data_IF_829449511087
#
_entry.id   IF_829449511087
#
_cell.length_a   1.000
_cell.length_b   1.000
_cell.length_c   1.000
_cell.angle_alpha   90.00
_cell.angle_beta   90.00
_cell.angle_gamma   90.00
#
_symmetry.space_group_name_H-M   'P 1'
#
loop_
_entity.id
_entity.type
_entity.pdbx_description
1 polymer ?
#
# COMPACT_ATOMS: atom_id res chain seq x y z
N UNK A 1 25.04 3.81 16.25
CA UNK A 1 24.38 3.01 15.02
C UNK A 1 22.48 3.68 15.33
N UNK A 2 22.24 3.14 13.98
CA UNK A 2 20.78 3.75 13.62
C UNK A 2 19.69 2.37 14.90
N UNK A 3 19.17 3.11 15.30
CA UNK A 3 17.83 2.28 15.58
C UNK A 3 17.16 1.01 14.11
N UNK A 4 17.10 1.29 13.01
CA UNK A 4 16.47 0.42 12.26
C UNK A 4 18.07 -0.35 12.21
N UNK A 5 19.16 -0.21 12.02
CA UNK A 5 20.32 -1.21 12.29
C UNK A 5 20.36 -2.21 13.34
N UNK A 6 19.73 -1.70 14.65
CA UNK A 6 19.72 -2.66 15.49
C UNK A 6 18.43 -2.90 15.67
N UNK A 7 17.09 -3.26 15.25
CA UNK A 7 16.24 -3.77 14.70
C UNK A 7 15.91 -5.13 13.65
N UNK A 8 16.89 -4.31 12.92
CA UNK A 8 17.91 -5.60 11.81
C UNK A 8 18.59 -6.95 12.36
N UNK A 9 19.41 -6.36 12.98
CA UNK A 9 20.33 -6.94 13.79
C UNK A 9 19.47 -8.35 14.93
N UNK A 10 18.53 -7.76 15.80
CA UNK A 10 17.30 -8.63 16.36
C UNK A 10 16.63 -9.27 16.06
N UNK A 11 16.45 -8.62 14.60
CA UNK A 11 15.27 -9.79 13.62
C UNK A 11 16.45 -10.69 12.35
N UNK A 12 17.27 -10.50 12.16
CA UNK A 12 18.29 -10.67 11.24
C UNK A 12 19.65 -11.27 11.57
N UNK A 13 19.85 -11.64 12.53
CA UNK A 13 21.36 -11.65 13.19
C UNK A 13 22.49 -11.76 12.15
N UNK A 14 21.84 -12.65 11.31
CA UNK A 14 22.49 -13.20 9.95
C UNK A 14 23.08 -12.29 8.99
N UNK A 15 22.54 -10.84 9.23
CA UNK A 15 22.57 -10.15 7.93
C UNK A 15 23.90 -8.69 8.55
N UNK A 16 24.21 -8.69 9.76
CA UNK A 16 25.39 -7.67 10.37
C UNK A 16 26.62 -8.60 10.97
N UNK A 17 26.68 -9.80 10.60
CA UNK A 17 28.12 -10.39 10.61
C UNK A 17 28.55 -10.19 9.40
N UNK A 18 27.67 -9.97 8.29
CA UNK A 18 28.20 -9.67 7.37
C UNK A 18 28.62 -7.79 6.78
N UNK A 19 27.63 -7.27 7.45
CA UNK A 19 28.33 -6.15 7.35
C UNK A 19 29.26 -5.25 8.04
N UNK A 20 30.41 -5.36 7.57
CA UNK A 20 31.27 -4.58 8.38
C UNK A 20 31.18 -3.23 8.90
N UNK A 21 31.81 -3.21 10.56
CA UNK A 21 32.23 -2.07 10.90
C UNK A 21 33.69 -1.00 10.65
N UNK A 22 33.66 -0.13 9.80
CA UNK A 22 34.10 0.87 9.88
C UNK A 22 35.47 1.06 8.50
N UNK A 23 34.90 0.56 7.53
CA UNK A 23 35.84 0.75 5.99
C UNK A 23 35.34 1.83 5.39
N UNK A 24 36.28 2.23 4.81
CA UNK A 24 35.88 3.29 3.63
C UNK A 24 35.01 2.86 2.45
N UNK A 25 35.58 1.29 2.27
CA UNK A 25 34.72 0.48 0.85
C UNK A 25 33.88 0.12 1.66
N UNK A 26 32.80 0.09 0.54
CA UNK A 26 31.25 -0.37 0.53
C UNK A 26 31.34 -1.90 0.23
N UNK A 27 30.98 -3.11 0.73
CA UNK A 27 30.95 -4.20 0.56
C UNK A 27 29.78 -5.20 0.90
N UNK A 28 28.87 -4.51 1.12
CA UNK A 28 27.29 -5.77 1.78
C UNK A 28 26.91 -5.53 0.55
N UNK A 29 26.97 -5.00 -1.04
CA UNK A 29 26.43 -5.86 -1.83
C UNK A 29 26.71 -7.25 -2.55
N UNK A 30 28.28 -7.60 -2.21
CA UNK A 30 28.98 -8.48 -2.67
C UNK A 30 28.44 -9.66 -1.51
N UNK A 31 28.63 -9.35 -0.20
CA UNK A 31 28.30 -10.30 0.72
C UNK A 31 27.32 -11.10 1.15
N UNK A 32 25.75 -9.94 0.81
CA UNK A 32 24.44 -10.28 0.59
C UNK A 32 24.15 -11.45 -0.35
N UNK A 33 24.66 -11.69 -1.52
CA UNK A 33 24.59 -12.72 -2.08
C UNK A 33 25.38 -14.07 -1.86
N UNK A 34 26.40 -14.06 -0.53
CA UNK A 34 26.64 -15.19 0.11
C UNK A 34 25.61 -15.82 1.04
N UNK A 35 24.40 -14.88 1.56
CA UNK A 35 23.73 -15.31 2.56
C UNK A 35 22.89 -16.76 2.00
N UNK A 36 22.92 -17.37 2.91
CA UNK A 36 22.29 -19.21 2.50
C UNK A 36 20.79 -18.61 2.27
N UNK A 37 20.12 -19.61 1.85
CA UNK A 37 18.62 -20.35 1.72
C UNK A 37 17.93 -19.98 3.01
N UNK A 38 18.35 -20.77 3.74
CA UNK A 38 17.39 -20.67 4.77
C UNK A 38 16.60 -18.54 5.56
N UNK A 39 18.46 -18.06 5.38
CA UNK A 39 17.59 -16.07 5.59
C UNK A 39 16.69 -16.15 4.40
N UNK A 40 16.85 -16.09 2.88
CA UNK A 40 15.59 -15.83 2.28
C UNK A 40 14.62 -16.52 2.47
N UNK A 41 14.45 -17.42 3.04
CA UNK A 41 12.71 -17.97 3.37
C UNK A 41 12.27 -16.98 4.29
N UNK A 42 12.97 -16.66 5.38
CA UNK A 42 12.30 -15.51 6.35
C UNK A 42 12.52 -14.69 6.33
N UNK A 43 13.29 -13.57 4.93
CA UNK A 43 12.76 -12.43 4.39
C UNK A 43 12.16 -11.85 3.67
N UNK A 44 12.01 -13.68 2.55
CA UNK A 44 11.05 -13.29 1.48
C UNK A 44 9.68 -13.33 2.56
N UNK A 45 9.09 -14.20 3.63
CA UNK A 45 7.90 -13.98 4.46
C UNK A 45 7.89 -12.56 4.81
N UNK A 46 8.67 -12.15 5.52
CA UNK A 46 8.55 -10.69 5.90
C UNK A 46 8.94 -9.46 5.48
N UNK A 47 8.95 -9.80 4.06
CA UNK A 47 9.18 -8.29 2.51
C UNK A 47 8.43 -7.30 3.08
N UNK A 48 6.87 -7.85 3.64
CA UNK A 48 6.06 -6.68 4.02
C UNK A 48 6.28 -5.56 4.99
N UNK A 49 6.66 -6.10 6.03
CA UNK A 49 7.52 -5.47 7.39
C UNK A 49 8.63 -4.62 6.74
N UNK A 50 9.39 -5.31 6.00
CA UNK A 50 10.91 -4.78 5.54
C UNK A 50 10.81 -3.51 4.79
N UNK A 51 9.63 -3.68 4.17
CA UNK A 51 9.28 -2.50 2.69
C UNK A 51 8.96 -1.17 3.38
N UNK A 52 8.19 -1.83 4.49
CA UNK A 52 7.21 -0.43 5.62
C UNK A 52 8.21 0.32 6.44
N UNK A 53 9.23 -0.63 6.92
CA UNK A 53 10.50 0.17 7.46
C UNK A 53 11.44 1.61 7.04
N UNK A 54 11.75 0.30 6.00
CA UNK A 54 12.60 1.34 4.54
C UNK A 54 11.61 2.36 4.21
N UNK A 55 10.27 2.16 3.82
CA UNK A 55 9.86 3.52 3.41
C UNK A 55 9.78 4.30 4.91
N UNK A 56 9.50 4.33 6.06
CA UNK A 56 9.75 4.90 7.70
C UNK A 56 10.87 6.06 7.14
N UNK A 57 12.13 5.26 7.01
CA UNK A 57 13.28 5.46 7.32
C UNK A 57 13.21 6.34 5.91
N UNK A 58 12.77 6.06 4.82
CA UNK A 58 13.68 7.05 3.22
C UNK A 58 12.21 8.36 3.78
N UNK A 59 11.28 8.19 4.56
CA UNK A 59 10.71 9.32 4.84
C UNK A 59 11.69 10.36 5.91
N UNK A 60 11.85 9.46 6.81
CA UNK A 60 13.06 9.90 8.10
C UNK A 60 14.23 10.84 7.27
N UNK A 61 14.75 10.49 6.24
CA UNK A 61 15.97 10.54 5.57
C UNK A 61 15.29 12.14 4.99
N UNK A 62 14.66 12.10 4.28
CA UNK A 62 13.60 13.03 3.42
C UNK A 62 13.49 14.74 4.17
N UNK A 63 12.97 13.91 5.39
CA UNK A 63 12.21 14.96 6.13
C UNK A 63 13.77 15.91 7.27
N UNK A 64 14.77 15.28 7.21
CA UNK A 64 16.37 15.23 7.89
C UNK A 64 16.75 16.52 6.50
N UNK A 65 17.11 15.79 5.47
CA UNK A 65 17.85 16.89 4.50
C UNK A 65 16.82 18.27 4.06
N UNK A 66 15.31 17.73 4.27
CA UNK A 66 14.44 19.13 4.53
C UNK A 66 14.94 20.16 5.57
N UNK A 67 15.57 19.83 6.51
CA UNK A 67 15.51 20.83 7.95
C UNK A 67 17.10 20.36 8.05
N UNK A 68 18.38 20.66 7.66
CA UNK A 68 19.78 20.28 8.28
C UNK A 68 20.22 20.81 9.22
N UNK A 69 19.27 21.71 10.04
CA UNK A 69 19.93 22.23 11.46
C UNK A 69 19.55 21.34 12.79
N UNK A 70 18.94 20.46 12.30
CA UNK A 70 17.93 19.28 13.44
C UNK A 70 18.55 18.59 13.69
N UNK A 71 19.67 17.58 12.43
CA UNK A 71 20.48 16.38 13.15
C UNK A 71 21.81 16.52 12.53
N UNK A 72 23.05 15.71 13.40
CA UNK A 72 23.92 15.55 13.45
C UNK A 72 24.37 14.70 12.02
N UNK A 73 25.69 15.06 11.26
CA UNK A 73 26.13 14.78 9.68
C UNK A 73 26.59 13.42 10.14
N UNK A 74 27.10 12.89 11.21
CA UNK A 74 26.85 11.40 11.54
C UNK A 74 25.93 10.75 11.46
N UNK A 75 24.70 11.28 11.97
CA UNK A 75 23.55 10.54 12.36
C UNK A 75 22.72 10.55 11.04
N UNK A 76 22.88 11.52 9.95
CA UNK A 76 22.33 11.13 8.36
C UNK A 76 23.19 9.71 7.49
N UNK A 77 24.91 10.45 8.03
CA UNK A 77 25.26 8.82 7.18
C UNK A 77 24.67 7.84 7.60
N UNK A 78 24.84 7.41 9.34
CA UNK A 78 24.53 6.43 9.48
C UNK A 78 23.04 6.05 8.86
N UNK A 79 22.20 6.98 8.91
CA UNK A 79 20.88 6.69 8.26
C UNK A 79 20.84 6.44 6.51
N UNK A 80 21.29 6.42 6.33
CA UNK A 80 21.98 6.28 5.08
C UNK A 80 22.48 5.23 4.18
N UNK A 81 23.64 4.53 5.60
CA UNK A 81 23.95 3.65 5.18
C UNK A 81 22.95 2.55 5.49
N UNK A 82 22.03 2.60 6.53
CA UNK A 82 21.12 1.47 7.05
C UNK A 82 19.96 1.68 5.60
N UNK A 83 19.48 2.46 5.01
CA UNK A 83 19.16 2.95 3.97
C UNK A 83 19.13 1.97 2.12
N UNK A 84 20.70 2.00 2.57
CA UNK A 84 21.59 1.56 1.16
C UNK A 84 21.49 0.17 1.62
N UNK A 85 21.29 -0.47 2.94
CA UNK A 85 21.59 -1.82 2.86
C UNK A 85 19.96 -2.45 3.10
N UNK A 86 19.50 -1.76 3.83
CA UNK A 86 17.68 -2.09 3.14
C UNK A 86 17.12 -2.12 1.77
N UNK A 87 17.49 -0.89 1.23
CA UNK A 87 17.39 -1.03 -0.87
C UNK A 87 18.19 -2.57 -1.38
N UNK A 88 19.19 -2.92 -0.96
CA UNK A 88 20.05 -3.61 -0.99
C UNK A 88 19.35 -4.83 -0.94
N UNK A 89 19.28 -5.06 0.13
CA UNK A 89 18.73 -6.46 0.98
C UNK A 89 17.14 -6.79 -0.09
N UNK A 90 16.12 -5.77 0.07
CA UNK A 90 14.79 -5.54 -1.00
C UNK A 90 15.40 -5.71 -1.93
N UNK A 91 16.10 -5.26 -3.44
CA UNK A 91 16.96 -5.54 -4.51
C UNK A 91 16.80 -7.32 -4.72
N UNK A 92 17.65 -7.56 -4.14
CA UNK A 92 18.01 -8.88 -4.13
C UNK A 92 16.56 -10.18 -3.79
N UNK A 93 15.98 -9.61 -3.05
CA UNK A 93 14.46 -10.27 -2.12
C UNK A 93 13.54 -9.85 -3.83
N UNK A 94 13.39 -9.11 -3.93
CA UNK A 94 12.64 -8.31 -5.06
C UNK A 94 12.90 -9.08 -6.73
N UNK A 95 14.27 -9.22 -7.13
CA UNK A 95 15.26 -9.45 -7.94
C UNK A 95 14.93 -10.89 -8.40
N UNK A 96 15.45 -11.90 -7.24
CA UNK A 96 15.66 -13.00 -7.67
C UNK A 96 14.54 -14.15 -7.01
N UNK A 97 13.71 -13.48 -6.18
CA UNK A 97 12.94 -14.63 -5.08
C UNK A 97 11.32 -13.73 -5.09
N UNK A 98 11.14 -12.50 -5.30
CA UNK A 98 9.52 -12.26 -5.47
C UNK A 98 9.13 -11.84 -6.79
N UNK A 99 10.16 -11.82 -8.13
CA UNK A 99 10.77 -11.02 -9.54
C UNK A 99 9.43 -10.06 -9.69
N UNK A 100 9.84 -8.87 -9.19
CA UNK A 100 9.46 -8.04 -9.33
C UNK A 100 9.92 -6.78 -9.63
N UNK A 101 10.22 -6.48 -11.21
CA UNK A 101 10.72 -5.39 -11.85
C UNK A 101 10.65 -4.23 -11.78
N UNK A 102 9.50 -3.45 -11.42
CA UNK A 102 9.05 -2.36 -10.99
C UNK A 102 9.91 -2.10 -9.66
N UNK A 103 9.94 -2.89 -8.55
CA UNK A 103 10.38 -2.91 -7.31
C UNK A 103 12.02 -2.52 -7.15
N UNK A 104 12.25 -3.35 -7.94
CA UNK A 104 14.38 -3.68 -8.30
C UNK A 104 13.99 -2.16 -8.72
N UNK A 105 13.94 -1.44 -10.00
CA UNK A 105 14.09 -0.51 -10.77
C UNK A 105 13.93 0.97 -9.61
N UNK A 106 12.94 0.64 -9.08
CA UNK A 106 13.03 2.07 -7.68
C UNK A 106 14.23 1.99 -6.62
N UNK A 107 14.05 0.49 -6.02
CA UNK A 107 15.21 0.40 -5.52
C UNK A 107 16.70 1.05 -5.96
N UNK A 108 16.79 0.32 -7.47
CA UNK A 108 17.80 0.82 -7.84
C UNK A 108 18.08 2.38 -8.03
N UNK A 109 17.15 2.72 -8.02
CA UNK A 109 17.48 4.51 -8.23
C UNK A 109 17.27 4.84 -6.37
N UNK A 110 16.61 4.57 -5.75
CA UNK A 110 17.24 5.49 -4.70
C UNK A 110 18.90 4.66 -4.55
N UNK A 111 19.27 3.16 -4.08
CA UNK A 111 20.81 3.36 -4.25
C UNK A 111 21.73 4.05 -4.67
N UNK A 112 21.74 4.38 -6.26
CA UNK A 112 21.90 5.72 -6.53
C UNK A 112 22.22 7.11 -5.95
N UNK A 113 20.89 7.17 -5.50
CA UNK A 113 21.10 8.49 -4.58
C UNK A 113 21.61 8.14 -3.20
N UNK A 114 21.73 7.53 -2.43
CA UNK A 114 21.87 6.82 -1.14
C UNK A 114 23.85 6.78 -1.69
N UNK A 115 24.45 6.25 -2.42
CA UNK A 115 25.94 6.14 -2.82
C UNK A 115 26.55 7.38 -3.37
N UNK A 116 25.78 8.62 -3.95
CA UNK A 116 26.24 9.55 -4.54
C UNK A 116 25.96 10.19 -3.07
N UNK A 117 25.23 10.62 -2.20
CA UNK A 117 25.21 11.22 -1.13
C UNK A 117 26.32 10.67 0.07
N UNK A 118 26.98 9.61 0.21
CA UNK A 118 27.88 8.65 1.18
C UNK A 118 28.81 8.96 0.24
N UNK A 119 29.27 8.87 -0.88
CA UNK A 119 30.29 9.40 -1.88
C UNK A 119 31.06 11.06 -1.10
N UNK A 120 29.60 11.39 -1.26
CA UNK A 120 29.97 13.07 -1.27
C UNK A 120 29.92 13.44 0.09
N UNK A 121 29.12 13.18 1.44
CA UNK A 121 29.54 12.88 2.93
C UNK A 121 30.06 12.28 3.52
N UNK A 122 30.23 11.26 3.21
CA UNK A 122 31.47 10.45 4.01
C UNK A 122 32.93 10.33 2.91
N UNK A 123 33.15 10.01 2.05
CA UNK A 123 34.26 9.66 1.61
C UNK A 123 34.02 8.38 1.00
N UNK A 124 33.21 7.83 0.89
CA UNK A 124 33.04 6.27 0.93
C UNK A 124 33.26 5.76 -0.63
N UNK A 125 33.90 4.48 -1.17
CA UNK A 125 34.35 4.03 -1.81
C UNK A 125 33.20 2.82 -2.58
N UNK A 126 32.85 3.35 -3.33
CA UNK A 126 32.00 1.99 -4.43
C UNK A 126 32.61 1.15 -5.13
N UNK A 127 32.49 0.05 -5.48
CA UNK A 127 33.06 -0.41 -6.81
C UNK A 127 32.77 -0.05 -7.67
N UNK A 128 33.47 -0.22 -8.66
CA UNK A 128 33.61 0.42 -9.96
C UNK A 128 32.13 -0.24 -11.13
N UNK A 129 32.22 -1.94 -10.85
CA UNK A 129 30.93 -2.39 -11.48
C UNK A 129 29.83 -2.27 -10.81
N UNK A 130 29.66 -1.66 -9.84
CA UNK A 130 28.04 -1.12 -9.21
C UNK A 130 27.66 0.15 -8.88
N UNK A 131 28.45 0.65 -10.28
CA UNK A 131 28.24 2.42 -10.37
C UNK A 131 27.24 2.07 -11.79
N UNK A 132 27.11 1.30 -12.64
CA UNK A 132 26.27 0.88 -13.90
C UNK A 132 25.34 0.08 -13.49
N UNK A 133 25.09 0.31 -12.62
CA UNK A 133 22.88 -0.23 -12.42
C UNK A 133 22.50 -0.59 -13.95
N UNK A 134 22.21 -1.50 -14.60
CA UNK A 134 21.79 -1.59 -15.74
C UNK A 134 20.25 -1.29 -15.64
N UNK A 135 19.83 0.00 -16.15
CA UNK A 135 18.21 0.00 -16.07
C UNK A 135 17.92 -1.43 -17.03
N UNK A 136 17.03 -1.82 -16.07
CA UNK A 136 15.94 -2.86 -15.95
C UNK A 136 14.93 -2.29 -17.19
N UNK A 137 15.25 -2.17 -18.52
CA UNK A 137 14.01 -1.20 -19.00
C UNK A 137 12.57 -2.56 -18.58
N UNK A 138 11.20 -1.76 -18.03
CA UNK A 138 10.43 -2.44 -17.82
C UNK A 138 9.99 -3.23 -18.81
N UNK A 139 10.21 -4.39 -18.81
CA UNK A 139 9.71 -5.33 -19.78
C UNK A 139 7.94 -5.19 -19.46
N UNK A 140 7.66 -5.05 -20.49
CA UNK A 140 5.89 -5.08 -20.78
C UNK A 140 5.50 -5.79 -20.24
N UNK A 141 4.35 -5.28 -18.74
CA UNK A 141 3.85 -6.49 -17.69
C UNK A 141 2.68 -6.26 -17.57
N UNK A 142 1.97 -6.95 -18.80
CA UNK A 142 0.27 -7.20 -18.93
C UNK A 142 -0.48 -6.73 -17.57
N UNK A 143 -0.07 -7.46 -16.70
CA UNK A 143 -0.19 -7.01 -15.35
C UNK A 143 -0.08 -6.43 -14.45
N UNK A 144 1.09 -5.22 -14.91
CA UNK A 144 1.30 -4.10 -14.43
C UNK A 144 0.22 -3.30 -14.84
N UNK A 145 -0.40 -3.05 -16.29
CA UNK A 145 -0.92 -2.68 -17.66
C UNK A 145 -2.43 -3.09 -16.43
N UNK A 146 -2.85 -4.17 -16.65
CA UNK A 146 -4.33 -3.96 -16.31
C UNK A 146 -4.12 -3.78 -14.71
N UNK A 147 -2.95 -3.53 -13.66
CA UNK A 147 -3.53 -2.66 -12.47
C UNK A 147 -3.72 -1.43 -12.54
N UNK A 148 -2.94 -0.79 -13.42
CA UNK A 148 -3.29 0.87 -13.35
C UNK A 148 -4.09 1.17 -13.73
N UNK A 149 -4.57 0.71 -15.04
CA UNK A 149 -5.80 0.99 -15.63
C UNK A 149 -7.08 1.01 -14.91
N UNK A 150 -7.01 -0.11 -14.07
CA UNK A 150 -8.46 -0.80 -13.68
C UNK A 150 -8.49 0.69 -12.70
N UNK A 151 -7.16 0.51 -11.57
CA UNK A 151 -7.94 2.10 -10.73
C UNK A 151 -8.63 2.95 -11.43
N UNK A 152 -7.94 3.79 -12.08
CA UNK A 152 -8.26 5.06 -13.24
C UNK A 152 -10.02 4.59 -13.73
N UNK A 153 -10.19 3.83 -14.24
CA UNK A 153 -11.17 3.25 -14.63
C UNK A 153 -12.46 2.64 -13.98
N UNK A 154 -12.19 2.21 -12.86
CA UNK A 154 -13.07 2.10 -11.57
C UNK A 154 -14.06 3.17 -11.27
N UNK A 155 -13.43 4.29 -11.60
CA UNK A 155 -14.01 5.48 -11.31
C UNK A 155 -15.19 5.85 -12.04
N UNK A 156 -14.70 6.04 -13.30
CA UNK A 156 -15.66 6.18 -14.26
C UNK A 156 -16.91 5.38 -14.36
N UNK A 157 -16.30 3.68 -14.42
CA UNK A 157 -17.39 2.82 -13.90
C UNK A 157 -18.57 2.66 -12.86
N UNK A 158 -18.02 3.24 -11.94
CA UNK A 158 -18.60 3.33 -10.72
C UNK A 158 -19.72 5.08 -10.77
N UNK A 159 -19.21 5.78 -11.50
CA UNK A 159 -19.93 7.53 -11.58
C UNK A 159 -20.84 6.53 -12.71
N UNK A 160 -20.62 6.32 -14.03
CA UNK A 160 -21.87 6.19 -14.62
C UNK A 160 -22.72 4.97 -14.18
N UNK A 161 -22.35 3.99 -13.34
CA UNK A 161 -23.39 2.84 -12.97
C UNK A 161 -24.09 3.70 -11.69
N UNK A 162 -23.86 4.49 -11.11
CA UNK A 162 -24.19 5.01 -9.68
C UNK A 162 -25.40 6.15 -10.82
N UNK A 163 -25.20 6.93 -11.30
CA UNK A 163 -25.60 8.17 -11.57
C UNK A 163 -27.12 7.03 -12.96
N UNK A 164 -26.57 6.58 -13.42
CA UNK A 164 -27.57 5.57 -13.83
C UNK A 164 -28.79 4.92 -12.98
N UNK A 165 -28.61 4.91 -11.83
CA UNK A 165 -29.21 3.96 -10.99
C UNK A 165 -30.18 5.50 -10.17
N UNK A 166 -29.54 6.43 -10.14
CA UNK A 166 -30.20 7.75 -9.56
C UNK A 166 -31.39 7.92 -10.92
N UNK A 167 -31.09 7.80 -12.06
CA UNK A 167 -31.98 8.13 -13.03
C UNK A 167 -32.98 7.26 -12.98
N UNK A 168 -32.85 5.88 -12.88
CA UNK A 168 -33.95 4.85 -13.18
C UNK A 168 -34.87 5.39 -11.72
N UNK A 169 -34.15 5.47 -10.52
CA UNK A 169 -35.19 5.93 -9.48
C UNK A 169 -35.59 7.42 -9.65
N UNK A 170 -35.19 8.36 -10.26
CA UNK A 170 -36.11 9.35 -10.32
C UNK A 170 -37.37 9.54 -11.04
N UNK A 171 -37.44 8.50 -11.82
CA UNK A 171 -38.62 8.19 -12.96
C UNK A 171 -39.97 7.80 -12.06
N UNK A 172 -39.26 7.48 -11.18
CA UNK A 172 -40.30 6.16 -9.27
C UNK A 172 -40.58 7.17 -8.68
N UNK A 173 -40.47 8.26 -8.69
CA UNK A 173 -40.59 9.44 -7.60
C UNK A 173 -41.17 10.75 -7.65
N UNK A 174 -40.57 11.17 -9.40
CA UNK A 174 -40.73 12.93 -8.93
C UNK A 174 -41.06 13.64 -10.73
N UNK A 175 -41.35 12.72 -11.86
CA UNK A 175 -40.93 13.30 -13.05
C UNK A 175 -42.93 13.08 -13.67
N UNK A 176 -43.82 12.44 -13.20
CA UNK A 176 -44.85 12.17 -13.64
C UNK A 176 -44.95 12.57 -15.86
N UNK A 177 -43.68 12.43 -16.24
CA UNK A 177 -43.76 12.93 -17.64
C UNK A 177 -43.29 12.16 -18.58
N UNK A 178 -44.08 12.21 -19.21
CA UNK A 178 -44.07 10.75 -20.35
C UNK A 178 -43.00 10.61 -20.95
N UNK A 179 -42.20 12.04 -21.00
CA UNK A 179 -42.03 11.99 -22.32
C UNK A 179 -40.39 11.60 -21.37
N UNK A 180 -40.20 11.66 -20.14
CA UNK A 180 -38.64 11.33 -19.07
C UNK A 180 -39.07 9.44 -19.27
N UNK A 181 -40.18 8.83 -18.79
CA UNK A 181 -40.39 7.47 -18.84
C UNK A 181 -39.67 6.81 -19.99
N UNK A 182 -40.26 7.19 -21.36
CA UNK A 182 -39.71 7.27 -22.46
C UNK A 182 -38.59 7.19 -22.36
N UNK A 183 -37.72 8.33 -22.49
CA UNK A 183 -36.13 8.64 -22.45
C UNK A 183 -35.48 7.08 -21.66
N UNK A 184 -36.00 7.31 -20.94
CA UNK A 184 -35.12 6.42 -19.39
C UNK A 184 -35.53 5.07 -20.15
N UNK A 185 -36.66 4.80 -20.63
CA UNK A 185 -36.91 3.19 -21.41
C UNK A 185 -35.98 3.31 -22.43
N UNK A 186 -35.63 4.10 -22.82
CA UNK A 186 -34.85 4.01 -24.30
C UNK A 186 -33.39 3.70 -23.83
N UNK A 187 -33.19 4.45 -22.73
CA UNK A 187 -31.91 4.42 -22.15
C UNK A 187 -31.40 2.94 -21.12
N UNK A 188 -32.28 2.48 -21.05
CA UNK A 188 -32.18 1.12 -20.18
C UNK A 188 -32.02 -0.28 -21.00
N UNK A 189 -32.91 0.37 -22.53
CA UNK A 189 -33.28 -1.28 -23.29
C UNK A 189 -31.51 -1.22 -23.46
N UNK A 190 -30.77 -0.37 -24.46
CA UNK A 190 -29.41 -0.02 -24.55
C UNK A 190 -28.27 -0.74 -23.02
N UNK A 191 -28.86 0.31 -21.88
CA UNK A 191 -27.82 0.27 -20.86
C UNK A 191 -27.87 -1.13 -19.90
N UNK A 192 -28.94 -1.21 -19.88
CA UNK A 192 -29.00 -2.40 -18.62
C UNK A 192 -28.44 -3.78 -19.04
N UNK A 193 -28.36 -4.26 -20.41
CA UNK A 193 -27.32 -5.14 -21.12
C UNK A 193 -26.03 -5.17 -20.68
N UNK A 194 -25.73 -4.09 -21.32
CA UNK A 194 -24.25 -3.33 -21.02
C UNK A 194 -23.53 -3.39 -19.53
N UNK A 195 -24.23 -2.81 -19.02
CA UNK A 195 -24.09 -2.53 -17.39
C UNK A 195 -24.10 -4.07 -16.84
N UNK A 196 -24.95 -5.22 -17.49
CA UNK A 196 -25.18 -6.91 -16.47
C UNK A 196 -23.49 -7.08 -16.88
N UNK A 197 -22.99 -7.00 -18.05
CA UNK A 197 -21.61 -7.65 -19.23
C UNK A 197 -20.61 -6.65 -18.26
N UNK A 198 -20.79 -5.61 -18.09
CA UNK A 198 -19.68 -4.65 -17.34
C UNK A 198 -19.48 -5.18 -16.06
N UNK A 199 -20.60 -5.60 -15.26
CA UNK A 199 -20.02 -5.71 -13.73
C UNK A 199 -19.19 -6.64 -13.78
N UNK A 200 -19.53 -7.52 -13.98
CA UNK A 200 -18.10 -8.68 -14.22
C UNK A 200 -17.26 -8.88 -15.09
N UNK A 201 -17.15 -8.59 -16.42
CA UNK A 201 -15.98 -8.22 -17.33
C UNK A 201 -14.88 -7.69 -16.69
N UNK A 202 -15.17 -6.38 -16.39
CA UNK A 202 -14.70 -5.29 -15.63
C UNK A 202 -13.44 -5.89 -14.78
N UNK A 203 -13.77 -7.12 -14.15
CA UNK A 203 -12.86 -7.88 -12.62
C UNK A 203 -11.83 -8.99 -13.74
N UNK A 204 -12.52 -9.73 -14.49
CA UNK A 204 -11.65 -10.77 -14.97
C UNK A 204 -10.61 -10.28 -15.54
N UNK A 205 -10.07 -9.29 -16.24
CA UNK A 205 -8.30 -9.20 -16.51
C UNK A 205 -7.22 -9.20 -15.12
N UNK A 206 -8.06 -8.27 -14.43
CA UNK A 206 -7.14 -8.52 -12.98
C UNK A 206 -7.18 -9.93 -12.09
N UNK A 207 -8.31 -10.37 -12.28
CA UNK A 207 -8.54 -11.75 -11.54
C UNK A 207 -7.51 -12.84 -12.25
N UNK A 208 -7.50 -12.73 -13.70
CA UNK A 208 -6.81 -13.43 -14.57
C UNK A 208 -5.26 -13.53 -14.33
N UNK A 209 -4.59 -11.66 -14.36
CA UNK A 209 -3.51 -11.80 -13.68
C UNK A 209 -3.23 -12.02 -12.63
N UNK A 210 -3.89 -12.12 -11.49
CA UNK A 210 -3.22 -12.32 -10.22
C UNK A 210 -3.69 -13.81 -10.23
N UNK A 211 -4.54 -14.73 -10.68
CA UNK A 211 -4.41 -16.48 -10.62
C UNK A 211 -3.31 -16.84 -11.48
N UNK A 212 -2.74 -15.85 -13.04
CA UNK A 212 -2.06 -16.78 -13.43
C UNK A 212 -0.25 -16.35 -12.43
N UNK A 213 -0.14 -15.30 -11.80
CA UNK A 213 1.17 -14.66 -11.21
C UNK A 213 0.75 -15.89 -10.33
N UNK A 214 0.19 -16.44 -9.48
CA UNK A 214 -0.28 -17.10 -8.26
C UNK A 214 0.45 -18.41 -8.64
N UNK A 215 -0.24 -19.04 -9.71
CA UNK A 215 0.23 -20.26 -10.55
C UNK A 215 0.99 -20.69 -11.17
N UNK A 216 2.00 -19.02 -11.53
CA UNK A 216 3.11 -19.22 -12.26
C UNK A 216 4.43 -19.65 -11.27
N UNK A 217 3.94 -19.14 -10.34
CA UNK A 217 5.56 -18.56 -8.75
C UNK A 217 4.73 -20.04 -7.70
N UNK A 218 3.68 -20.49 -8.34
CA UNK A 218 3.77 -22.30 -7.48
C UNK A 218 3.97 -23.12 -7.55
N UNK A 219 3.66 -23.04 -9.09
CA UNK A 219 4.46 -24.37 -9.66
C UNK A 219 5.49 -24.24 -10.22
N UNK A 220 6.35 -25.60 -10.60
CA UNK A 220 8.10 -25.59 -11.00
C UNK A 220 6.82 -25.04 -12.71
N UNK A 221 7.39 -23.43 -12.87
CA UNK A 221 7.21 -23.01 -14.31
C UNK A 221 8.70 -23.03 -15.04
N UNK A 222 8.61 -23.47 -16.28
CA UNK A 222 9.76 -23.11 -17.01
C UNK A 222 10.52 -22.18 -16.75
N UNK A 223 10.78 -21.16 -17.25
CA UNK A 223 10.98 -19.83 -16.69
C UNK A 223 11.09 -19.55 -15.60
N UNK A 224 11.38 -20.16 -14.36
CA UNK A 224 11.29 -19.79 -13.00
C UNK A 224 13.69 -19.77 -13.11
N UNK A 225 13.46 -18.55 -12.26
CA UNK A 225 14.89 -18.42 -11.33
C UNK A 225 15.61 -19.55 -10.78
N UNK A 226 16.63 -20.08 -10.95
CA UNK A 226 17.27 -21.21 -10.05
C UNK A 226 17.23 -20.53 -7.96
N UNK A 227 17.25 -19.73 -8.23
CA UNK A 227 17.29 -18.97 -6.83
C UNK A 227 15.40 -18.71 -6.51
N UNK A 228 14.49 -18.75 -7.14
CA UNK A 228 12.93 -18.97 -7.14
C UNK A 228 12.71 -20.32 -6.30
N UNK A 229 13.82 -21.19 -7.19
CA UNK A 229 12.61 -22.25 -7.07
C UNK A 229 13.64 -23.31 -6.02
N UNK A 230 14.84 -22.46 -5.48
CA UNK A 230 14.93 -22.86 -3.90
C UNK A 230 14.17 -22.66 -2.73
N UNK A 231 13.45 -22.08 -3.32
CA UNK A 231 12.25 -21.31 -1.90
C UNK A 231 11.52 -22.67 -1.47
N UNK A 232 10.93 -23.58 -2.42
CA UNK A 232 9.88 -24.21 -2.34
C UNK A 232 9.05 -23.80 -2.26
N UNK A 233 7.76 -24.53 -2.45
CA UNK A 233 6.65 -24.13 -3.12
C UNK A 233 5.68 -23.48 -2.03
N UNK A 234 5.85 -24.09 -0.46
CA UNK A 234 4.84 -23.17 -0.05
C UNK A 234 5.35 -21.93 0.02
N UNK A 235 6.26 -21.53 0.56
CA UNK A 235 7.20 -20.31 0.69
C UNK A 235 6.75 -18.94 -0.38
N UNK A 236 6.97 -19.66 -1.79
CA UNK A 236 6.43 -19.06 -2.94
C UNK A 236 4.89 -18.79 -3.31
N UNK A 237 4.14 -19.86 -3.09
CA UNK A 237 2.72 -19.69 -2.55
C UNK A 237 2.55 -18.69 -1.82
N UNK A 238 3.09 -18.62 -0.61
CA UNK A 238 2.44 -17.75 1.21
C UNK A 238 2.93 -16.44 0.17
N UNK A 239 4.30 -16.16 -0.17
CA UNK A 239 4.64 -15.05 -0.75
C UNK A 239 4.11 -13.92 -1.84
N UNK A 240 3.12 -14.97 -2.73
CA UNK A 240 2.40 -14.12 -3.77
C UNK A 240 1.20 -13.74 -2.70
N UNK A 241 0.42 -14.58 -2.02
CA UNK A 241 -0.62 -14.62 -1.76
C UNK A 241 -0.70 -13.72 -0.68
N UNK A 242 0.44 -13.51 -0.20
CA UNK A 242 0.74 -12.05 0.94
C UNK A 242 -0.16 -10.83 0.31
N UNK A 243 0.73 -10.62 -1.42
CA UNK A 243 0.62 -9.13 -2.18
C UNK A 243 -1.18 -8.93 -2.84
N UNK A 244 -1.56 -10.49 -2.98
CA UNK A 244 -2.57 -10.30 -3.43
C UNK A 244 -4.01 -10.74 -3.63
N UNK A 245 -4.29 -11.64 -2.16
CA UNK A 245 -5.40 -12.16 -1.81
C UNK A 245 -6.48 -11.09 -1.23
N UNK A 246 -5.99 -9.84 -0.80
CA UNK A 246 -7.35 -9.07 -1.00
C UNK A 246 -8.05 -8.63 -2.46
N UNK A 247 -6.94 -8.75 -3.35
CA UNK A 247 -7.63 -8.09 -4.88
C UNK A 247 -8.41 -9.24 -4.90
N UNK A 248 -7.42 -10.93 -5.51
CA UNK A 248 -7.89 -11.66 -5.87
C UNK A 248 -9.51 -12.51 -5.45
N UNK A 249 -9.69 -12.02 -4.01
CA UNK A 249 -10.71 -12.40 -2.95
C UNK A 249 -11.72 -11.19 -3.33
N UNK A 250 -11.85 -10.00 -4.02
CA UNK A 250 -12.51 -8.93 -4.30
C UNK A 250 -12.93 -9.48 -5.31
N UNK A 251 -12.04 -9.92 -6.57
CA UNK A 251 -12.83 -9.95 -7.67
C UNK A 251 -13.28 -11.56 -8.12
N UNK A 252 -12.52 -12.37 -7.32
CA UNK A 252 -13.53 -13.67 -7.46
C UNK A 252 -15.01 -13.57 -6.91
N UNK A 253 -15.47 -12.47 -5.97
CA UNK A 253 -16.92 -12.33 -5.36
C UNK A 253 -17.58 -11.64 -6.42
N UNK A 254 -17.09 -10.24 -6.99
CA UNK A 254 -17.39 -9.73 -7.63
C UNK A 254 -17.42 -10.55 -9.32
N UNK A 255 -16.69 -11.12 -9.79
CA UNK A 255 -17.04 -11.89 -10.75
C UNK A 255 -17.82 -12.94 -11.19
N UNK A 256 -17.77 -13.52 -9.44
CA UNK A 256 -18.61 -14.99 -9.64
C UNK A 256 -20.58 -14.00 -9.50
N UNK A 257 -20.50 -13.05 -8.55
CA UNK A 257 -21.66 -12.62 -8.16
C UNK A 257 -22.62 -12.11 -9.83
N UNK A 258 -21.50 -11.32 -10.42
CA UNK A 258 -21.66 -10.56 -11.74
C UNK A 258 -22.32 -11.74 -12.64
N UNK A 259 -21.71 -13.17 -13.04
CA UNK A 259 -22.03 -13.99 -13.60
C UNK A 259 -23.31 -14.69 -12.78
N UNK A 260 -23.49 -14.80 -11.80
CA UNK A 260 -25.03 -15.49 -11.67
C UNK A 260 -25.89 -14.66 -11.73
N UNK A 261 -25.88 -12.82 -11.52
CA UNK A 261 -26.58 -12.05 -11.77
C UNK A 261 -27.16 -11.92 -13.40
N UNK A 262 -26.09 -12.11 -13.72
CA UNK A 262 -26.34 -11.94 -15.72
C UNK A 262 -26.74 -13.36 -16.50
N UNK A 263 -26.81 -14.34 -15.90
CA UNK A 263 -27.06 -15.75 -16.65
C UNK A 263 -27.80 -16.54 -15.55
N UNK A 264 -27.84 -16.55 -14.22
CA UNK A 264 -28.84 -17.27 -13.44
C UNK A 264 -30.16 -16.36 -12.76
N UNK A 265 -30.20 -15.58 -12.46
CA UNK A 265 -30.88 -14.67 -11.39
C UNK A 265 -31.56 -13.78 -12.47
N UNK A 266 -32.05 -14.49 -13.38
CA UNK A 266 -33.10 -13.71 -14.38
C UNK A 266 -34.67 -13.79 -14.32
N UNK A 267 -35.28 -13.24 -15.08
CA UNK A 267 -36.78 -13.52 -15.08
C UNK A 267 -37.51 -13.25 -13.63
N UNK A 268 -37.91 -14.43 -13.18
CA UNK A 268 -38.89 -14.85 -11.81
C UNK A 268 -37.63 -14.69 -10.63
N UNK A 269 -36.86 -14.91 -10.72
CA UNK A 269 -35.17 -15.29 -10.15
C UNK A 269 -34.49 -13.49 -9.94
N UNK A 270 -35.07 -12.72 -10.58
CA UNK A 270 -34.48 -11.25 -10.58
C UNK A 270 -34.39 -10.83 -9.45
N UNK A 271 -35.55 -10.80 -8.49
CA UNK A 271 -35.83 -10.18 -7.18
C UNK A 271 -34.42 -10.58 -6.23
N UNK A 272 -34.01 -12.11 -6.31
CA UNK A 272 -32.84 -12.67 -5.46
C UNK A 272 -31.66 -11.91 -5.89
N UNK A 273 -31.09 -11.40 -7.15
CA UNK A 273 -30.22 -10.59 -7.34
C UNK A 273 -29.88 -9.55 -6.77
N UNK A 274 -30.55 -9.25 -6.14
CA UNK A 274 -30.36 -7.97 -5.35
C UNK A 274 -29.74 -8.25 -3.42
N UNK A 275 -30.36 -9.32 -3.30
CA UNK A 275 -29.98 -10.30 -1.77
C UNK A 275 -28.38 -10.51 -1.95
N UNK A 276 -28.14 -11.33 -3.34
CA UNK A 276 -26.58 -11.78 -3.31
C UNK A 276 -25.67 -10.14 -4.10
N UNK A 277 -25.91 -9.63 -4.11
CA UNK A 277 -25.54 -8.11 -4.62
C UNK A 277 -25.17 -7.82 -3.09
N UNK A 278 -26.26 -7.51 -2.06
CA UNK A 278 -25.82 -6.88 -0.86
C UNK A 278 -24.99 -8.04 -0.06
N UNK A 279 -24.77 -9.39 0.04
CA UNK A 279 -23.68 -10.26 -0.09
C UNK A 279 -22.45 -10.37 -0.38
N UNK A 280 -22.02 -9.70 -1.62
CA UNK A 280 -20.81 -9.20 -2.10
C UNK A 280 -20.83 -7.51 -1.35
N UNK A 281 -21.94 -6.79 -1.24
CA UNK A 281 -21.21 -5.52 -0.32
C UNK A 281 -20.44 -6.00 1.05
N UNK A 282 -21.50 -6.95 1.90
CA UNK A 282 -21.26 -7.30 3.07
C UNK A 282 -19.57 -7.70 3.04
N UNK A 283 -19.39 -8.40 2.09
CA UNK A 283 -18.01 -9.32 2.01
C UNK A 283 -17.09 -8.02 1.83
N UNK A 284 -17.33 -7.42 1.17
CA UNK A 284 -15.95 -6.17 0.82
C UNK A 284 -16.10 -4.96 1.97
N UNK A 285 -16.83 -5.15 3.03
CA UNK A 285 -16.87 -4.25 4.17
C UNK A 285 -15.86 -5.52 5.17
N UNK A 286 -15.72 -6.80 5.18
CA UNK A 286 -15.59 -7.85 6.42
C UNK A 286 -14.07 -7.73 5.37
N UNK A 287 -13.89 -7.60 4.19
CA UNK A 287 -12.46 -7.63 3.41
C UNK A 287 -11.75 -6.38 3.90
N UNK A 288 -12.31 -5.74 3.86
CA UNK A 288 -11.67 -4.15 3.94
C UNK A 288 -11.24 -3.99 5.55
N UNK A 289 -12.35 -4.43 6.59
CA UNK A 289 -11.90 -4.45 7.81
C UNK A 289 -10.98 -5.23 8.52
N UNK A 290 -11.20 -6.45 7.65
CA UNK A 290 -9.56 -7.82 7.79
C UNK A 290 -8.13 -6.80 7.25
N UNK A 291 -8.67 -5.82 6.12
CA UNK A 291 -7.38 -5.15 5.60
C UNK A 291 -7.14 -4.47 6.14
N UNK A 292 -7.39 -3.44 7.04
CA UNK A 292 -7.35 -2.55 7.94
C UNK A 292 -6.40 -3.08 9.32
N UNK A 293 -7.11 -4.37 9.98
CA UNK A 293 -6.31 -4.74 10.56
C UNK A 293 -5.35 -5.58 10.39
N UNK A 294 -5.14 -6.45 9.43
CA UNK A 294 -4.02 -6.39 8.95
C UNK A 294 -2.72 -5.78 8.90
N UNK A 295 -3.21 -4.68 7.91
CA UNK A 295 -2.06 -3.58 7.56
C UNK A 295 -1.74 -2.78 9.11
N UNK A 296 -2.51 -2.45 9.85
CA UNK A 296 -2.55 -1.57 10.77
C UNK A 296 -1.72 -2.53 11.95
N UNK A 297 -2.31 -3.76 12.15
CA UNK A 297 -1.26 -4.80 13.52
C UNK A 297 0.29 -4.56 13.11
N UNK A 298 0.58 -4.89 11.58
CA UNK A 298 1.89 -4.71 11.41
C UNK A 298 2.63 -3.43 11.97
N UNK A 299 1.94 -2.14 11.71
CA UNK A 299 2.61 -1.38 12.25
C UNK A 299 2.46 -0.98 13.43
N UNK A 300 1.73 -1.27 14.06
CA UNK A 300 1.66 -1.66 15.65
C UNK A 300 2.55 -2.19 16.16
N UNK A 301 2.89 -3.58 15.88
CA UNK A 301 4.10 -4.88 15.74
C UNK A 301 5.09 -3.93 15.48
N UNK A 302 5.48 -3.41 14.51
CA UNK A 302 6.69 -2.52 14.51
C UNK A 302 6.89 -1.51 15.76
N UNK A 303 6.10 -0.54 16.20
CA UNK A 303 5.90 0.45 16.86
C UNK A 303 6.33 -0.34 18.20
N UNK A 304 5.44 -0.90 18.89
CA UNK A 304 5.31 -2.18 20.25
C UNK A 304 7.69 -2.40 19.76
N UNK A 305 7.59 -3.40 18.93
CA UNK A 305 9.44 -3.52 18.64
C UNK A 305 10.61 -2.36 18.96
N UNK A 306 9.85 -1.39 18.62
CA UNK A 306 11.07 -0.10 18.93
C UNK A 306 10.81 0.41 19.73
N UNK A 307 9.84 0.40 20.89
CA UNK A 307 9.30 0.71 21.78
C UNK A 307 9.71 0.09 22.98
N UNK A 308 9.90 -1.42 23.03
CA UNK A 308 10.72 -2.67 24.24
C UNK A 308 11.87 -2.19 23.50
N UNK A 309 12.98 -1.88 22.33
CA UNK A 309 14.07 -1.30 22.17
C UNK A 309 14.54 -0.26 23.47
N UNK A 310 13.79 0.95 23.24
CA UNK A 310 13.95 1.98 23.60
C UNK A 310 14.16 1.86 24.95
N UNK A 311 13.25 0.98 25.78
CA UNK A 311 13.37 0.23 27.06
C UNK A 311 14.07 -0.37 27.43
N UNK A 312 14.97 -1.59 26.27
CA UNK A 312 15.89 -2.15 27.03
C UNK A 312 17.54 -1.32 26.70
N UNK A 313 17.15 -0.36 26.26
CA UNK A 313 18.88 0.57 25.80
C UNK A 313 18.89 1.40 27.49
N UNK A 314 20.37 1.40 28.10
CA UNK A 314 20.19 2.44 28.48
C UNK A 314 21.41 4.04 27.81
N UNK A 315 21.26 3.86 26.97
CA UNK A 315 22.15 5.04 25.92
C UNK A 315 20.75 6.06 25.49
N UNK A 316 21.26 7.31 26.05
CA UNK A 316 20.66 8.63 26.47
C UNK A 316 19.96 8.95 24.25
N UNK A 317 21.57 9.02 23.79
CA UNK A 317 21.73 9.32 22.30
C UNK A 317 20.82 8.32 21.78
N UNK A 318 20.98 6.87 21.99
CA UNK A 318 20.20 5.85 21.55
C UNK A 318 18.47 5.80 21.62
N UNK A 319 18.57 6.25 22.97
CA UNK A 319 16.62 6.78 23.64
C UNK A 319 16.23 7.84 22.60
N UNK A 320 16.92 9.13 22.06
CA UNK A 320 16.96 9.92 21.74
C UNK A 320 16.23 9.71 20.12
N UNK A 321 17.06 8.99 19.39
CA UNK A 321 16.88 8.64 18.07
C UNK A 321 15.84 7.32 17.71
N UNK A 322 15.63 6.42 18.93
CA UNK A 322 14.67 5.82 18.55
C UNK A 322 13.34 6.69 19.19
N UNK A 323 13.30 7.24 19.66
CA UNK A 323 12.40 8.34 19.54
C UNK A 323 11.72 9.14 18.34
N UNK A 324 12.91 9.63 18.18
CA UNK A 324 12.73 10.59 16.77
C UNK A 324 11.86 9.06 16.09
N UNK A 325 12.55 7.78 15.66
CA UNK A 325 12.21 7.00 14.32
C UNK A 325 10.87 6.64 14.88
N UNK A 326 10.48 6.61 16.45
CA UNK A 326 8.62 6.40 16.64
C UNK A 326 7.97 7.53 16.57
N UNK A 327 8.74 8.39 16.21
CA UNK A 327 7.60 9.93 15.71
C UNK A 327 7.43 9.72 13.77
N UNK A 328 8.36 9.35 13.29
CA UNK A 328 8.39 8.87 11.76
C UNK A 328 6.83 7.58 11.58
N UNK A 329 7.25 6.57 12.47
CA UNK A 329 5.95 5.42 12.73
C UNK A 329 4.99 6.01 12.80
N UNK A 330 4.71 6.62 14.17
CA UNK A 330 3.15 7.27 14.24
C UNK A 330 2.77 8.16 13.62
N UNK A 331 3.40 8.84 12.96
CA UNK A 331 2.78 9.10 11.60
C UNK A 331 2.33 8.55 10.96
N UNK A 332 3.47 7.53 9.85
CA UNK A 332 2.55 6.61 9.26
C UNK A 332 1.39 5.72 10.20
N UNK A 333 1.08 5.54 11.17
CA UNK A 333 0.37 4.79 11.53
C UNK A 333 -0.95 5.22 11.34
N UNK A 334 -1.35 6.80 11.83
CA UNK A 334 -2.08 8.12 11.99
C UNK A 334 -2.47 8.10 10.12
N UNK A 335 -1.68 8.59 8.93
CA UNK A 335 -2.15 8.51 7.91
C UNK A 335 -2.61 6.94 7.39
N UNK A 336 -2.19 5.89 7.77
CA UNK A 336 -2.91 4.45 7.66
C UNK A 336 -4.14 4.53 7.99
N UNK A 337 -4.71 4.70 9.13
CA UNK A 337 -5.81 5.12 9.78
C UNK A 337 -6.77 5.85 8.99
N UNK A 338 -6.31 7.08 8.75
CA UNK A 338 -7.05 8.15 7.94
C UNK A 338 -7.51 7.26 6.31
N UNK A 339 -6.49 6.88 5.53
CA UNK A 339 -6.75 6.18 4.24
C UNK A 339 -7.47 4.56 4.59
N UNK A 340 -7.19 3.46 5.25
CA UNK A 340 -8.23 2.86 5.79
C UNK A 340 -9.27 2.69 6.22
N UNK A 341 -9.39 4.03 7.29
CA UNK A 341 -10.92 3.89 7.57
C UNK A 341 -12.02 4.69 6.56
N UNK A 342 -11.32 5.86 6.07
CA UNK A 342 -11.78 6.54 4.61
C UNK A 342 -12.57 5.80 4.44
N UNK A 343 -11.53 4.04 3.16
CA UNK A 343 -12.02 3.58 2.56
C UNK A 343 -13.30 2.46 3.44
N UNK A 344 -12.65 2.32 4.53
CA UNK A 344 -13.86 1.35 5.24
C UNK A 344 -15.37 1.90 5.39
N UNK A 345 -15.22 3.22 5.85
CA UNK A 345 -16.38 4.34 5.84
C UNK A 345 -17.35 4.19 4.41
N UNK A 346 -16.44 4.38 3.64
CA UNK A 346 -16.81 4.53 2.47
C UNK A 346 -17.74 3.11 2.10
N UNK A 347 -16.93 2.40 2.08
CA UNK A 347 -17.82 0.70 1.78
C UNK A 347 -19.19 0.61 2.65
N UNK A 348 -18.87 1.00 3.43
CA UNK A 348 -20.30 0.89 5.13
C UNK A 348 -21.27 1.99 4.53
N UNK A 349 -20.81 3.05 4.24
CA UNK A 349 -22.51 3.55 3.36
C UNK A 349 -22.95 3.29 2.16
N UNK A 350 -21.99 2.78 1.18
CA UNK A 350 -22.14 2.22 -0.03
C UNK A 350 -23.33 0.93 0.22
N UNK A 351 -23.00 0.09 1.15
CA UNK A 351 -23.72 -0.93 2.19
C UNK A 351 -25.40 -0.69 2.19
N UNK A 352 -25.20 0.66 2.94
CA UNK A 352 -26.57 1.32 4.01
C UNK A 352 -26.97 1.84 2.71
N UNK A 353 -26.77 2.70 1.89
CA UNK A 353 -27.17 2.84 0.29
C UNK A 353 -27.98 1.63 -0.52
N UNK A 354 -27.39 0.67 -0.59
CA UNK A 354 -28.08 -0.24 -1.47
C UNK A 354 -29.21 -0.81 -0.53
N UNK A 355 -28.78 -0.91 0.64
CA UNK A 355 -30.08 -1.76 1.81
C UNK A 355 -31.04 -1.10 1.61
N UNK A 356 -31.11 0.19 1.32
CA UNK A 356 -32.39 1.22 1.23
C UNK A 356 -33.20 0.29 -0.38
N UNK A 357 -32.53 -0.07 -1.20
CA UNK A 357 -33.06 -0.89 -2.40
C UNK A 357 -33.76 -2.11 -2.47
N UNK A 358 -33.62 -2.84 -0.40
CA UNK A 358 -34.33 -4.21 -0.96
C UNK A 358 -35.88 -4.19 -1.13
N UNK A 359 -36.26 -5.62 -1.62
CA UNK A 359 -37.50 -5.23 -2.16
C UNK A 359 -38.29 -4.98 -1.31
N UNK A 360 -37.93 -5.47 0.23
CA UNK A 360 -39.29 -4.86 1.32
C UNK A 360 -39.41 -3.68 1.73
N UNK A 361 -38.30 -2.84 1.37
CA UNK A 361 -38.36 -1.31 2.04
C UNK A 361 -38.86 -0.54 0.40
N UNK A 362 -38.44 -1.22 -0.62
CA UNK A 362 -38.40 -0.59 -1.97
C UNK A 362 -40.39 -0.70 -2.27
N UNK A 363 -40.77 -1.00 -1.65
CA UNK A 363 -42.58 -0.18 -1.52
C UNK A 363 -42.70 1.11 -1.41
N UNK A 364 -41.58 1.65 -0.95
CA UNK A 364 -42.47 2.69 -0.98
C UNK A 364 -40.73 3.51 -2.12
N UNK A 365 -41.17 3.63 -3.66
CA UNK A 365 -40.13 4.33 -4.02
C UNK A 365 -38.83 5.50 -3.64
N UNK A 366 -39.17 6.15 -2.77
CA UNK A 366 -38.64 7.10 -1.87
C UNK A 366 -37.34 6.94 -1.66
N UNK A 367 -37.51 5.33 -1.07
CA UNK A 367 -36.68 4.97 -0.51
C UNK A 367 -34.85 4.68 -1.34
N UNK A 368 -35.85 3.82 -2.14
CA UNK A 368 -34.26 3.63 -3.19
C UNK A 368 -33.99 4.59 -3.89
N UNK A 369 -34.74 5.83 -4.32
CA UNK A 369 -34.07 6.85 -4.71
C UNK A 369 -33.26 7.37 -3.48
N UNK A 370 -33.52 7.85 -2.57
CA UNK A 370 -32.38 8.27 -1.70
C UNK A 370 -31.08 7.44 -1.09
N UNK A 371 -31.15 6.00 -1.68
CA UNK A 371 -30.13 5.21 -1.71
C UNK A 371 -29.35 5.68 -2.99
N UNK A 372 -29.71 5.70 -3.95
CA UNK A 372 -28.96 6.12 -4.71
C UNK A 372 -28.54 7.33 -4.70
N UNK A 373 -28.54 8.41 -4.82
CA UNK A 373 -28.47 9.86 -4.00
C UNK A 373 -27.38 9.76 -3.36
N UNK A 374 -27.33 8.88 -2.07
CA UNK A 374 -26.40 8.74 -1.11
C UNK A 374 -25.06 7.96 -1.92
N UNK A 375 -25.27 7.09 -2.44
CA UNK A 375 -24.36 6.44 -3.32
C UNK A 375 -23.52 7.36 -3.99
N UNK A 376 -24.18 8.07 -4.79
CA UNK A 376 -23.48 9.30 -5.37
C UNK A 376 -22.37 9.99 -4.59
N UNK A 377 -23.51 10.53 -3.82
CA UNK A 377 -22.82 11.24 -2.36
C UNK A 377 -21.42 10.79 -1.77
N UNK A 378 -21.72 9.51 -1.57
CA UNK A 378 -20.35 8.62 -1.15
C UNK A 378 -19.63 9.11 -1.72
N UNK A 379 -19.60 8.41 -3.32
CA UNK A 379 -18.83 8.73 -4.36
C UNK A 379 -18.17 9.46 -4.49
N UNK A 380 -18.72 10.77 -4.63
CA UNK A 380 -17.74 12.21 -4.35
C UNK A 380 -17.09 12.63 -3.10
N UNK A 381 -17.48 12.33 -2.40
CA UNK A 381 -16.91 12.56 -1.02
C UNK A 381 -15.51 11.96 -0.94
N UNK A 382 -16.24 10.52 -1.19
CA UNK A 382 -14.63 9.42 -0.76
C UNK A 382 -13.71 10.10 -2.20
N UNK A 383 -13.94 10.12 -3.20
CA UNK A 383 -12.81 10.85 -4.15
C UNK A 383 -12.35 12.20 -3.75
N UNK A 384 -13.02 13.06 -3.29
CA UNK A 384 -12.21 14.42 -2.67
C UNK A 384 -11.73 14.01 -1.14
N UNK A 385 -12.11 13.33 -0.30
CA UNK A 385 -11.25 13.19 0.86
C UNK A 385 -10.07 12.14 0.36
N UNK A 386 -10.01 11.09 -0.28
CA UNK A 386 -9.18 10.67 -0.74
C UNK A 386 -7.40 11.12 -1.31
N UNK A 387 -7.98 12.15 -2.40
CA UNK A 387 -7.28 13.20 -2.72
C UNK A 387 -6.76 13.95 -1.52
N UNK A 388 -7.57 14.20 -0.75
CA UNK A 388 -6.62 15.27 0.64
C UNK A 388 -6.12 14.73 1.11
N UNK A 389 -5.97 13.17 1.54
CA UNK A 389 -5.14 11.87 2.25
C UNK A 389 -4.03 12.14 1.66
N UNK A 390 -4.16 11.86 0.60
CA UNK A 390 -3.10 11.62 -0.66
C UNK A 390 -2.05 12.77 -0.72
N UNK A 391 -2.53 13.71 -0.59
CA UNK A 391 -1.50 15.06 -0.32
C UNK A 391 -1.04 15.40 1.18
N UNK A 392 -1.13 14.08 2.54
CA UNK A 392 -0.93 14.69 3.39
C UNK A 392 0.11 12.52 3.07
N UNK A 393 0.27 12.15 2.48
CA UNK A 393 0.75 10.96 2.09
C UNK A 393 2.54 11.17 2.50
N UNK A 394 2.87 10.32 3.75
CA UNK A 394 4.51 9.88 3.79
C UNK A 394 5.56 9.88 2.75
N UNK A 395 5.96 10.98 2.00
CA UNK A 395 6.92 11.08 0.50
C UNK A 395 8.02 9.97 1.09
N UNK A 396 7.89 8.39 0.68
CA UNK A 396 9.11 7.80 0.20
C UNK A 396 10.46 8.37 -0.48
N UNK A 397 10.03 9.33 -1.67
CA UNK A 397 11.17 9.25 -2.79
C UNK A 397 11.97 9.93 -1.85
N UNK A 398 13.28 9.65 -1.99
CA UNK A 398 14.94 10.21 -1.64
C UNK A 398 15.09 10.97 -2.81
N UNK A 399 14.70 12.21 -3.49
CA UNK A 399 15.40 13.08 -4.49
C UNK A 399 16.92 13.25 -3.51
N UNK A 400 17.46 13.71 -4.85
CA UNK A 400 19.01 14.51 -4.03
C UNK A 400 18.62 15.87 -4.32
N UNK A 401 18.61 16.31 -3.06
CA UNK A 401 18.05 17.79 -2.68
C UNK A 401 19.29 18.72 -4.05
N UNK A 402 18.42 20.02 -4.65
CA UNK A 402 18.80 20.62 -5.78
C UNK A 402 19.93 21.89 -5.02
N UNK A 403 19.99 21.62 -3.92
CA UNK A 403 20.99 22.54 -3.02
C UNK A 403 22.23 21.84 -1.70
N UNK A 404 22.97 20.89 -2.67
CA UNK A 404 23.82 19.67 -1.97
C UNK A 404 25.15 20.69 -2.23
N UNK A 405 24.83 22.06 -2.02
CA UNK A 405 26.41 23.22 -2.08
C UNK A 405 26.22 23.28 -0.78
N UNK A 406 27.53 22.57 -0.05
CA UNK A 406 28.03 23.31 1.54
C UNK A 406 26.77 23.67 2.35
N UNK A 407 26.87 22.47 3.45
CA UNK A 407 26.73 22.90 5.14
C UNK A 407 27.04 24.35 5.62
N UNK A 408 27.45 24.97 4.76
CA UNK A 408 27.88 26.37 5.08
C UNK A 408 27.21 27.23 5.50
N UNK A 409 27.71 28.81 6.43
CA UNK A 409 26.49 29.57 7.20
C UNK A 409 25.70 30.26 6.00
N UNK A 410 25.13 30.00 5.02
CA UNK A 410 25.05 30.67 3.85
C UNK A 410 23.57 30.10 3.27
N UNK A 411 22.99 29.05 3.32
CA UNK A 411 22.15 28.53 3.28
C UNK A 411 21.08 29.14 3.23
N UNK A 412 19.99 30.07 2.11
CA UNK A 412 18.99 30.50 1.60
C UNK A 412 17.94 29.65 2.35
N UNK A 413 17.27 29.87 3.29
CA UNK A 413 15.71 30.04 4.12
C UNK A 413 15.32 29.57 2.97
N UNK A 414 14.38 29.09 2.47
CA UNK A 414 13.04 28.68 1.54
C UNK A 414 11.88 28.67 2.15
N UNK A 415 10.99 30.32 1.91
CA UNK A 415 9.72 30.24 2.78
C UNK A 415 9.08 29.80 1.92
N UNK A 416 8.00 29.09 2.27
CA UNK A 416 6.73 28.35 2.13
C UNK A 416 6.83 27.07 2.49
N UNK A 417 7.02 26.48 3.25
CA UNK A 417 6.19 24.99 3.76
C UNK A 417 5.08 25.12 4.80
N UNK A 418 4.10 24.60 5.26
CA UNK A 418 3.42 24.24 6.38
C UNK A 418 4.01 23.08 7.07
N UNK A 419 4.39 23.27 8.47
CA UNK A 419 5.15 22.91 9.56
C UNK A 419 3.96 21.55 9.60
N UNK A 420 4.12 19.97 9.26
CA UNK A 420 3.21 19.15 9.68
C UNK A 420 3.31 19.66 11.52
N UNK A 421 1.98 19.45 11.97
CA UNK A 421 2.70 19.79 13.19
C UNK A 421 2.84 18.30 14.44
N UNK A 422 3.98 18.17 14.37
CA UNK A 422 4.91 17.01 15.43
C UNK A 422 3.88 17.37 16.48
N UNK A 423 2.97 16.16 17.20
CA UNK A 423 2.84 16.50 18.54
C UNK A 423 3.61 17.14 19.61
N UNK A 424 3.72 17.49 20.41
CA UNK A 424 4.87 18.10 21.43
C UNK A 424 4.91 16.71 21.50
N UNK A 425 6.36 16.45 22.67
CA UNK A 425 7.73 15.45 22.82
C UNK A 425 6.97 15.34 23.94
N UNK A 426 5.62 15.69 24.88
CA UNK A 426 5.22 14.96 25.94
C UNK A 426 4.44 14.18 26.32
N UNK A 427 4.06 13.85 24.97
CA UNK A 427 2.68 12.43 25.20
C UNK A 427 3.31 11.66 24.53
N UNK A 428 4.83 11.33 24.76
CA UNK A 428 5.02 9.67 24.64
C UNK A 428 5.90 9.19 25.77
N UNK A 429 4.83 8.79 26.66
CA UNK A 429 5.07 8.20 27.60
C UNK A 429 5.49 6.74 27.83
N UNK A 430 6.77 6.13 27.50
CA UNK A 430 7.08 4.82 27.53
C UNK A 430 6.44 4.40 29.09
N UNK A 431 5.55 3.94 29.16
CA UNK A 431 5.00 3.58 30.09
C UNK A 431 5.03 1.98 30.37
N UNK A 432 5.58 1.71 31.38
CA UNK A 432 5.67 0.12 31.97
C UNK A 432 4.77 -0.52 32.13
N UNK A 433 3.62 0.02 31.79
CA UNK A 433 2.23 -0.82 32.14
C UNK A 433 1.69 -1.59 30.89
N UNK A 434 2.24 -2.95 30.49
CA UNK A 434 1.48 -3.75 29.76
C UNK A 434 0.10 -4.08 29.92
N UNK A 435 -1.07 -2.77 29.73
CA UNK A 435 -2.43 -3.64 29.52
C UNK A 435 -3.07 -3.19 28.50
N UNK A 436 -2.61 -3.27 26.95
CA UNK A 436 -3.83 -3.38 26.00
C UNK A 436 -5.37 -3.28 26.15
N UNK A 437 -5.84 -2.53 26.94
CA UNK A 437 -7.28 -2.30 27.61
C UNK A 437 -7.87 -2.40 25.79
N UNK A 438 -8.34 -2.89 25.06
CA UNK A 438 -9.06 -2.35 23.98
C UNK A 438 -10.48 -1.99 24.18
N UNK A 439 -10.44 -0.58 23.89
CA UNK A 439 -11.87 -0.01 24.52
C UNK A 439 -12.91 0.15 22.63
N UNK A 440 -13.68 -0.83 22.42
CA UNK A 440 -14.23 -0.54 21.18
C UNK A 440 -15.53 0.57 21.91
N UNK A 441 -15.14 1.39 21.20
CA UNK A 441 -16.95 2.59 21.30
C UNK A 441 -17.08 2.93 19.03
#
# INVERSE_FOLDING_TARGET
MTPVIVHLQSSFPDLLQVAESNSLQWSFDERIKLLGLEFYKKVVLNHPLLNMEYSILCHQIRHNFSYPGHISQEQVIEQLKAALMLAQLLEEVHLHYLVVPREVSRLRRHQQVYKTLLEEQAGMKFSSENSMIKPCQPEFSLTQYVRDNTAQINWFRLLVTRTKRVLNFLDLVGTGSEAYRYCVGIMDYYTNPFFDYLAWSFFIPRLTANLYLMTKHTILWPDMGAKEKMLGWHVRFMAQLQRRWFELGNDLVWVSVGLLNCFVLTGTLAPLAIYLTLFAFAFDIANSSLRAYIELNRLYKLQDEYKKMGLATNDEEEIKAIKEHLNYINHRIEFEKQRLGLHLAGTLAIFIGMSLAIPVLAVNPVLPFIGALLIIITWALTFALTRKVELSRPNDTVEKPSGVVQFGLFSRKSDGYVKPVLTPEDSIELSENGDTSLSCG
#
